data_IF_515156612022
#
_entry.id   IF_515156612022
#
_cell.length_a   1.000
_cell.length_b   1.000
_cell.length_c   1.000
_cell.angle_alpha   90.00
_cell.angle_beta   90.00
_cell.angle_gamma   90.00
#
_symmetry.space_group_name_H-M   'P 1'
#
loop_
_entity.id
_entity.type
_entity.pdbx_description
1 polymer ?
#
# COMPACT_ATOMS: atom_id res chain seq x y z
N UNK A 1 15.24 -18.61 -16.13
CA UNK A 1 15.15 -17.20 -15.26
C UNK A 1 14.32 -17.67 -13.80
N UNK A 2 14.72 -17.20 -12.58
CA UNK A 2 13.93 -17.71 -11.29
C UNK A 2 13.17 -16.12 -11.36
N UNK A 3 11.71 -16.73 -10.89
CA UNK A 3 10.72 -15.41 -10.54
C UNK A 3 11.46 -14.96 -8.87
N UNK A 4 11.50 -13.49 -9.07
CA UNK A 4 11.37 -12.95 -7.56
C UNK A 4 10.19 -11.97 -7.64
N UNK A 5 9.63 -11.40 -6.47
CA UNK A 5 8.66 -10.47 -6.01
C UNK A 5 9.49 -9.67 -5.14
N UNK A 6 9.31 -8.25 -5.27
CA UNK A 6 9.55 -7.40 -4.51
C UNK A 6 8.75 -6.60 -4.17
N UNK A 7 9.06 -6.07 -2.75
CA UNK A 7 8.04 -4.78 -2.10
C UNK A 7 8.95 -3.68 -2.16
N UNK A 8 8.42 -2.61 -2.90
CA UNK A 8 9.30 -1.55 -3.27
C UNK A 8 8.21 -0.22 -2.18
N UNK A 9 8.82 0.58 -1.76
CA UNK A 9 8.35 1.88 -1.06
C UNK A 9 8.45 3.17 -1.89
N UNK A 10 7.32 3.86 -1.65
CA UNK A 10 7.80 5.02 -2.24
C UNK A 10 6.76 6.00 -1.25
N UNK A 11 7.31 7.20 -1.59
CA UNK A 11 6.37 8.36 -0.85
C UNK A 11 5.43 9.36 -1.55
N UNK A 12 4.75 10.26 -1.25
CA UNK A 12 4.12 11.20 -1.56
C UNK A 12 5.00 12.66 -0.91
N UNK A 13 5.31 14.00 -1.77
CA UNK A 13 5.85 14.49 -0.44
C UNK A 13 5.18 15.48 -1.82
N UNK A 14 4.39 16.75 -0.73
CA UNK A 14 3.84 17.49 -1.03
C UNK A 14 4.61 18.77 -0.86
N UNK A 15 5.41 19.84 -1.55
CA UNK A 15 5.79 21.10 -1.62
C UNK A 15 4.47 22.35 -1.32
N UNK A 16 4.75 22.54 -0.68
CA UNK A 16 3.76 23.85 -0.52
C UNK A 16 4.93 25.20 -0.10
N UNK A 17 5.56 25.44 -0.41
CA UNK A 17 6.78 26.52 -0.12
C UNK A 17 6.74 27.13 1.44
N UNK A 18 5.84 26.02 2.28
CA UNK A 18 6.03 26.32 3.82
C UNK A 18 7.03 25.13 4.11
N UNK A 19 7.75 24.12 3.49
CA UNK A 19 8.42 23.42 4.12
C UNK A 19 7.48 21.79 4.15
N UNK A 20 7.78 20.47 3.98
CA UNK A 20 7.70 19.56 3.96
C UNK A 20 7.15 18.59 5.32
N UNK A 21 5.83 18.31 5.50
CA UNK A 21 5.33 17.87 6.28
C UNK A 21 6.08 16.11 6.76
N UNK A 22 6.35 16.12 8.22
CA UNK A 22 7.44 14.60 8.68
C UNK A 22 7.14 13.46 8.34
N UNK A 23 5.26 13.42 8.46
CA UNK A 23 4.45 12.52 8.12
C UNK A 23 3.93 12.55 6.66
N UNK A 24 4.06 11.45 6.01
CA UNK A 24 3.79 11.52 4.43
C UNK A 24 2.97 10.22 3.92
N UNK A 25 1.83 10.07 3.46
CA UNK A 25 1.64 9.29 2.54
C UNK A 25 2.55 8.07 1.37
N UNK A 26 2.86 7.11 1.74
CA UNK A 26 3.37 6.05 1.22
C UNK A 26 2.93 4.93 0.35
N UNK A 27 3.64 4.86 -0.39
CA UNK A 27 3.18 3.59 -1.05
C UNK A 27 3.65 2.35 -0.74
N UNK A 28 3.35 0.61 -0.80
CA UNK A 28 4.31 -0.02 -1.07
C UNK A 28 3.72 -0.67 -2.13
N UNK A 29 4.02 -1.01 -3.00
CA UNK A 29 3.83 -2.04 -4.10
C UNK A 29 4.69 -2.96 -4.38
N UNK A 30 4.25 -4.51 -4.52
CA UNK A 30 4.76 -6.04 -5.03
C UNK A 30 4.65 -5.90 -6.38
N UNK A 31 5.85 -6.22 -6.93
CA UNK A 31 6.14 -6.16 -8.34
C UNK A 31 7.05 -7.92 -8.47
N UNK A 32 6.78 -8.64 -9.62
CA UNK A 32 6.81 -9.68 -10.29
C UNK A 32 8.22 -9.59 -11.43
N UNK A 33 9.57 -9.95 -10.92
CA UNK A 33 10.82 -9.65 -11.66
C UNK A 33 11.17 -11.25 -11.86
N UNK A 34 11.34 -11.37 -12.93
CA UNK A 34 12.89 -12.76 -13.61
C UNK A 34 13.92 -11.93 -13.87
N UNK A 35 14.56 -12.44 -13.34
CA UNK A 35 16.12 -12.70 -13.15
C UNK A 35 16.95 -13.73 -13.18
N UNK A 36 18.07 -13.80 -13.44
CA UNK A 36 19.10 -14.84 -13.53
C UNK A 36 19.63 -15.29 -11.68
N UNK A 37 19.76 -14.14 -11.15
CA UNK A 37 19.95 -14.09 -9.68
C UNK A 37 19.17 -12.87 -8.86
N UNK A 38 19.62 -13.24 -7.31
CA UNK A 38 18.74 -12.46 -6.40
C UNK A 38 19.05 -10.82 -6.58
N UNK A 39 20.93 -10.87 -7.00
CA UNK A 39 21.16 -9.94 -7.27
C UNK A 39 20.93 -9.08 -8.41
N UNK A 40 20.24 -9.72 -9.42
CA UNK A 40 19.88 -9.47 -10.88
C UNK A 40 18.84 -8.47 -10.73
N UNK A 41 18.00 -9.68 -9.67
CA UNK A 41 16.24 -9.47 -9.00
C UNK A 41 16.58 -7.56 -8.50
N UNK A 42 16.88 -7.57 -7.12
CA UNK A 42 17.23 -6.39 -6.94
C UNK A 42 17.87 -5.02 -7.56
N UNK A 43 18.66 -5.46 -8.65
CA UNK A 43 19.33 -4.35 -9.17
C UNK A 43 18.26 -3.97 -10.34
N UNK A 44 17.17 -5.02 -10.72
CA UNK A 44 15.65 -4.60 -11.14
C UNK A 44 15.05 -3.91 -10.85
N UNK A 45 14.68 -4.30 -9.35
CA UNK A 45 13.95 -3.85 -8.61
C UNK A 45 14.01 -2.26 -8.65
N UNK A 46 15.15 -2.02 -8.18
CA UNK A 46 15.82 -0.55 -7.57
C UNK A 46 15.96 0.00 -9.25
N UNK A 47 15.91 -0.20 -10.40
CA UNK A 47 15.68 0.52 -11.47
C UNK A 47 14.31 0.82 -11.96
N UNK A 48 13.43 -0.29 -11.56
CA UNK A 48 11.98 -0.16 -11.98
C UNK A 48 11.55 0.98 -10.74
N UNK A 49 11.94 0.88 -9.84
CA UNK A 49 11.51 1.92 -8.27
C UNK A 49 12.27 3.27 -8.91
N UNK A 50 12.94 3.53 -9.48
CA UNK A 50 13.48 5.09 -9.87
C UNK A 50 13.16 5.58 -11.28
N UNK A 51 12.59 4.51 -12.07
CA UNK A 51 11.70 5.06 -13.22
C UNK A 51 10.38 5.18 -13.25
N UNK A 52 9.82 4.75 -12.01
CA UNK A 52 8.41 5.11 -11.81
C UNK A 52 8.39 6.68 -10.61
N UNK A 53 9.25 7.59 -10.13
CA UNK A 53 9.46 8.32 -9.85
C UNK A 53 8.63 9.63 -10.98
N UNK A 54 8.20 10.27 -10.36
CA UNK A 54 7.57 11.76 -11.22
C UNK A 54 6.84 12.53 -10.67
N UNK A 55 6.35 13.65 -10.82
CA UNK A 55 5.77 14.72 -10.08
C UNK A 55 4.69 15.31 -10.81
N UNK A 56 3.57 16.06 -10.28
CA UNK A 56 2.45 16.59 -11.05
C UNK A 56 2.09 17.54 -9.81
N UNK A 57 0.83 18.15 -10.92
CA UNK A 57 0.51 19.04 -9.85
C UNK A 57 -1.08 19.05 -9.28
N UNK A 58 -1.36 19.34 -8.35
CA UNK A 58 -2.65 18.62 -7.70
C UNK A 58 -3.86 19.87 -7.53
N UNK A 59 -5.06 19.66 -7.93
CA UNK A 59 -5.86 20.25 -7.57
C UNK A 59 -6.21 21.44 -6.80
N UNK A 60 -5.13 21.86 -6.14
CA UNK A 60 -4.94 22.46 -4.48
C UNK A 60 -4.04 23.46 -5.29
N UNK A 61 -3.18 23.52 -6.07
CA UNK A 61 -2.38 24.23 -6.59
C UNK A 61 -0.98 23.75 -6.06
N UNK A 62 -0.82 22.76 -5.40
CA UNK A 62 0.37 22.03 -5.28
C UNK A 62 1.08 21.18 -5.81
N UNK A 63 2.82 21.12 -6.04
CA UNK A 63 3.45 20.03 -6.53
C UNK A 63 3.40 19.13 -5.43
N UNK A 64 2.79 18.02 -6.14
CA UNK A 64 3.60 16.42 -5.62
C UNK A 64 4.20 15.81 -6.34
N UNK A 65 5.13 14.96 -5.30
CA UNK A 65 6.79 15.07 -5.57
C UNK A 65 6.19 13.24 -5.75
N UNK A 66 6.09 12.01 -6.20
CA UNK A 66 6.12 10.63 -6.34
C UNK A 66 7.54 10.48 -6.28
N UNK A 67 8.45 9.78 -5.14
CA UNK A 67 9.60 9.36 -5.01
C UNK A 67 9.92 7.81 -4.65
N UNK A 68 10.65 7.35 -4.82
CA UNK A 68 10.94 6.23 -4.71
C UNK A 68 11.95 6.14 -3.29
N UNK A 69 11.67 5.49 -2.32
CA UNK A 69 12.22 5.28 -1.27
C UNK A 69 13.21 3.83 -1.08
N UNK A 70 12.72 2.73 -1.46
CA UNK A 70 13.96 1.41 -1.80
C UNK A 70 13.22 0.70 -1.83
N UNK A 71 13.75 -0.78 -2.13
CA UNK A 71 13.44 -1.80 -1.89
C UNK A 71 13.20 -2.18 -0.33
N UNK A 72 12.06 -2.70 -0.17
CA UNK A 72 11.75 -3.42 1.31
C UNK A 72 11.88 -4.93 1.43
N UNK A 73 11.18 -5.68 0.93
CA UNK A 73 11.45 -6.93 0.52
C UNK A 73 11.93 -7.38 -1.40
N UNK A 74 12.26 -8.69 -0.95
CA UNK A 74 12.84 -9.43 -1.92
C UNK A 74 13.08 -10.98 -1.83
N UNK A 75 11.80 -11.40 -2.40
CA UNK A 75 11.67 -13.05 -1.98
C UNK A 75 11.79 -13.87 -3.49
N UNK A 76 12.70 -14.71 -3.62
CA UNK A 76 12.78 -15.60 -4.35
C UNK A 76 11.64 -16.53 -4.45
N UNK A 77 11.07 -16.65 -5.95
CA UNK A 77 9.59 -17.64 -5.97
C UNK A 77 10.28 -19.08 -6.68
N UNK A 78 10.38 -20.18 -5.56
CA UNK A 78 11.21 -20.99 -5.87
C UNK A 78 10.30 -22.14 -6.50
N UNK A 79 10.63 -22.96 -6.72
CA UNK A 79 9.75 -24.24 -7.48
C UNK A 79 8.63 -24.75 -6.39
N UNK A 80 8.47 -24.38 -5.21
CA UNK A 80 7.66 -24.52 -4.66
C UNK A 80 6.33 -23.41 -4.34
N UNK A 81 6.35 -22.63 -5.42
CA UNK A 81 5.56 -21.18 -5.25
C UNK A 81 4.91 -22.10 -6.65
N UNK A 82 3.26 -21.82 -6.63
CA UNK A 82 2.45 -21.83 -7.70
C UNK A 82 2.18 -20.44 -8.71
N UNK A 83 2.32 -21.05 -9.84
CA UNK A 83 2.15 -20.14 -11.27
C UNK A 83 1.54 -18.44 -10.45
N UNK A 84 0.02 -19.09 -9.65
CA UNK A 84 -0.51 -17.44 -9.68
C UNK A 84 -0.05 -17.21 -8.69
N UNK A 85 1.12 -17.24 -7.74
CA UNK A 85 1.24 -16.72 -6.43
C UNK A 85 2.53 -15.92 -6.49
N UNK A 86 2.67 -14.83 -6.02
CA UNK A 86 3.25 -13.58 -6.25
C UNK A 86 3.55 -12.96 -5.09
N UNK A 87 3.47 -13.66 -4.26
CA UNK A 87 3.70 -13.03 -2.94
C UNK A 87 3.13 -14.39 -1.30
N UNK A 88 4.16 -14.46 -0.56
CA UNK A 88 3.69 -15.04 0.63
C UNK A 88 4.74 -14.46 2.12
N UNK A 89 4.49 -15.02 2.58
CA UNK A 89 5.53 -14.73 4.59
C UNK A 89 4.70 -15.65 5.32
N UNK A 90 5.93 -16.10 5.51
CA UNK A 90 5.68 -17.39 6.82
C UNK A 90 5.77 -16.74 8.22
N UNK A 91 4.55 -16.71 8.91
CA UNK A 91 4.39 -16.12 10.38
C UNK A 91 4.21 -17.54 11.71
N UNK A 92 4.94 -17.52 12.33
CA UNK A 92 4.73 -18.31 13.62
C UNK A 92 2.91 -17.47 14.27
N UNK A 93 2.51 -18.52 14.44
CA UNK A 93 1.15 -18.24 15.33
C UNK A 93 0.28 -19.10 16.47
N UNK A 94 -0.12 -18.28 17.53
CA UNK A 94 -0.27 -19.37 18.82
C UNK A 94 -2.06 -19.32 17.80
N UNK A 95 -2.43 -20.74 18.16
CA UNK A 95 -3.67 -21.22 17.60
C UNK A 95 -4.35 -20.42 16.81
N UNK A 96 -3.65 -21.09 15.21
CA UNK A 96 -4.40 -19.47 14.17
C UNK A 96 -5.88 -20.53 13.76
N UNK A 97 -6.15 -21.37 14.46
CA UNK A 97 -7.25 -22.12 13.55
C UNK A 97 -8.33 -21.66 14.84
N UNK A 98 -8.48 -21.79 15.65
CA UNK A 98 -9.01 -21.77 17.12
C UNK A 98 -9.53 -19.48 17.31
N UNK A 99 -8.45 -18.77 16.28
CA UNK A 99 -8.63 -17.52 16.51
C UNK A 99 -8.48 -17.21 15.59
N UNK A 100 -9.02 -17.72 14.13
CA UNK A 100 -8.93 -17.52 13.11
C UNK A 100 -9.61 -15.58 12.73
N UNK A 101 -11.10 -15.36 13.88
CA UNK A 101 -11.72 -14.40 13.69
C UNK A 101 -11.27 -13.19 13.53
N UNK A 102 -9.49 -13.53 14.64
CA UNK A 102 -8.53 -12.20 14.82
C UNK A 102 -8.04 -12.28 13.94
N UNK A 103 -7.39 -13.12 12.83
CA UNK A 103 -6.51 -12.71 12.02
C UNK A 103 -7.26 -12.56 10.44
N UNK A 104 -8.38 -13.11 10.08
CA UNK A 104 -8.91 -13.12 9.50
C UNK A 104 -10.10 -11.90 9.04
N UNK A 105 -9.65 -11.04 8.52
CA UNK A 105 -10.75 -9.92 8.27
C UNK A 105 -12.42 -10.38 7.80
N UNK A 106 -13.27 -9.49 7.97
CA UNK A 106 -14.12 -10.20 7.39
C UNK A 106 -14.36 -9.59 6.34
N UNK A 107 -15.41 -10.04 4.91
CA UNK A 107 -15.49 -10.01 3.93
C UNK A 107 -15.44 -8.62 3.43
N UNK A 108 -16.19 -7.80 3.75
CA UNK A 108 -16.97 -6.64 3.34
C UNK A 108 -15.01 -5.30 4.28
N UNK A 109 -14.26 -5.94 5.09
CA UNK A 109 -13.30 -4.68 5.22
C UNK A 109 -12.08 -4.94 4.28
N UNK A 110 -12.40 -6.20 3.24
CA UNK A 110 -11.37 -6.33 2.47
C UNK A 110 -11.12 -5.71 1.48
N UNK A 111 -10.57 -4.93 0.75
CA UNK A 111 -9.98 -3.58 0.37
C UNK A 111 -10.74 -3.68 -0.74
N UNK A 112 -10.83 -4.55 -1.82
CA UNK A 112 -11.71 -4.84 -3.21
C UNK A 112 -13.28 -4.62 -2.65
N UNK A 113 -13.86 -5.51 -2.29
CA UNK A 113 -15.10 -5.68 -2.20
C UNK A 113 -15.44 -3.98 -1.16
N UNK A 114 -15.00 -3.51 -0.65
CA UNK A 114 -15.12 -2.50 0.80
C UNK A 114 -15.31 -1.58 0.26
N UNK A 115 -14.20 -0.79 -1.49
CA UNK A 115 -14.25 0.15 -2.38
C UNK A 115 -15.43 0.00 -3.34
N UNK A 116 -15.71 -1.10 -4.11
CA UNK A 116 -16.81 -2.17 -4.86
C UNK A 116 -18.26 -1.44 -4.43
N UNK A 117 -18.58 -1.30 -2.97
CA UNK A 117 -19.92 -1.18 -2.13
C UNK A 117 -19.42 0.41 -1.74
N UNK A 118 -18.56 1.07 -1.78
CA UNK A 118 -18.43 2.79 -1.80
C UNK A 118 -18.88 3.42 -2.94
N UNK A 119 -18.36 2.62 -4.14
CA UNK A 119 -18.84 3.17 -5.42
C UNK A 119 -20.28 2.94 -5.95
N UNK A 120 -20.96 2.46 -5.30
CA UNK A 120 -22.14 2.06 -5.68
C UNK A 120 -23.28 2.79 -5.23
N UNK A 121 -22.90 3.89 -4.59
CA UNK A 121 -23.39 4.66 -3.80
C UNK A 121 -24.84 5.50 -4.37
N UNK A 122 -26.01 4.99 -4.31
CA UNK A 122 -27.09 4.98 -5.56
C UNK A 122 -27.34 6.98 -6.05
N UNK A 123 -27.06 7.00 -6.93
CA UNK A 123 -27.54 8.30 -7.80
C UNK A 123 -29.19 8.26 -7.52
N UNK A 124 -29.68 9.01 -6.12
CA UNK A 124 -31.13 9.38 -5.71
C UNK A 124 -31.47 10.39 -5.21
N UNK A 125 -32.53 10.84 -6.69
CA UNK A 125 -32.74 12.30 -6.29
C UNK A 125 -33.05 12.96 -4.81
N UNK A 126 -32.69 13.97 -4.33
CA UNK A 126 -33.14 15.43 -3.60
C UNK A 126 -32.95 16.95 -4.63
N UNK A 127 -33.87 17.27 -5.27
CA UNK A 127 -33.46 18.52 -6.10
C UNK A 127 -33.54 19.69 -4.26
N UNK A 128 -32.35 20.30 -4.36
CA UNK A 128 -31.95 21.30 -3.86
C UNK A 128 -31.06 21.97 -2.96
N UNK A 129 -30.27 22.86 -3.27
CA UNK A 129 -29.14 23.81 -2.83
C UNK A 129 -27.64 23.27 -3.00
N UNK A 130 -26.77 23.99 -3.57
CA UNK A 130 -25.57 24.53 -3.33
C UNK A 130 -24.84 23.84 -1.63
N UNK A 131 -23.00 23.62 -2.51
CA UNK A 131 -21.92 23.57 -2.02
C UNK A 131 -21.43 22.72 -1.33
N UNK A 132 -20.03 22.07 -1.83
CA UNK A 132 -18.96 20.70 -1.52
C UNK A 132 -19.34 19.46 -2.20
N UNK A 133 -17.88 19.91 -3.17
CA UNK A 133 -17.62 19.16 -4.23
C UNK A 133 -17.27 17.68 -3.01
N UNK A 134 -16.89 16.34 -3.07
CA UNK A 134 -16.73 15.31 -2.47
C UNK A 134 -14.75 14.94 -3.02
N UNK A 135 -14.67 15.52 -1.10
CA UNK A 135 -13.45 15.51 -0.83
C UNK A 135 -13.51 13.72 -1.46
N UNK A 136 -12.70 13.01 -2.11
CA UNK A 136 -12.34 11.59 -1.49
C UNK A 136 -10.96 11.30 -0.39
N UNK A 137 -11.39 11.60 0.51
CA UNK A 137 -11.41 11.12 1.97
C UNK A 137 -11.04 9.90 2.38
N UNK A 138 -10.11 9.62 1.75
CA UNK A 138 -8.85 8.03 2.07
C UNK A 138 -9.01 8.31 3.70
N UNK A 139 -9.66 7.42 4.47
CA UNK A 139 -10.02 7.65 5.77
C UNK A 139 -8.82 6.38 6.28
N UNK A 140 -7.86 7.51 6.64
CA UNK A 140 -6.30 6.84 7.39
C UNK A 140 -7.08 5.89 8.36
N UNK A 141 -7.21 5.11 8.53
CA UNK A 141 -7.64 3.90 10.09
C UNK A 141 -5.93 4.45 11.00
N UNK A 142 -6.70 4.95 12.18
CA UNK A 142 -5.86 5.04 12.93
C UNK A 142 -5.22 4.12 13.68
N UNK A 143 -4.45 3.03 13.34
CA UNK A 143 -4.15 2.36 14.74
C UNK A 143 -3.31 2.66 15.52
N UNK A 144 -4.12 2.97 16.76
CA UNK A 144 -3.43 3.09 18.27
C UNK A 144 -2.81 2.36 18.53
N UNK A 145 -1.77 2.11 18.76
CA UNK A 145 -0.95 1.10 19.80
C UNK A 145 -0.46 1.83 20.85
N UNK A 146 -1.28 2.32 21.66
CA UNK A 146 -0.64 2.19 23.42
C UNK A 146 -0.31 1.00 24.12
N UNK A 147 1.14 0.80 24.44
CA UNK A 147 1.28 -0.21 24.96
C UNK A 147 1.07 0.40 26.52
N UNK A 148 -0.01 -0.22 27.14
CA UNK A 148 0.02 0.11 28.69
C UNK A 148 1.14 -1.19 29.17
N UNK A 149 1.92 -1.31 29.61
CA UNK A 149 1.95 -0.91 31.70
C UNK A 149 3.18 -2.13 31.75
N UNK A 150 4.40 -1.83 32.07
CA UNK A 150 5.14 -2.28 32.90
C UNK A 150 5.48 -1.66 34.37
N UNK A 151 4.80 -2.12 35.53
CA UNK A 151 5.25 -1.73 36.85
C UNK A 151 5.81 -2.75 37.12
N UNK A 152 7.00 -2.46 37.98
CA UNK A 152 7.68 -2.96 38.72
C UNK A 152 8.28 -2.08 39.56
#
# INVERSE_FOLDING_TARGET
MTRYAAKLMYQFRVDKGRGTPKRRLCEERTVLIDARSAGAALATARRKGRRAEHHYDNAFGATVYFEFIGVMELLALGAECEPDEVWYELVYRHSPLERRDAFIPAEHELNAIRNEIHRVSPVGNRAGKSSGGPTARYKVMHVSNRPRGCSS
#
